data_IF_114285670510
#
_entry.id   IF_114285670510
#
_cell.length_a   1.000
_cell.length_b   1.000
_cell.length_c   1.000
_cell.angle_alpha   90.00
_cell.angle_beta   90.00
_cell.angle_gamma   90.00
#
_symmetry.space_group_name_H-M   'P 1'
#
loop_
_entity.id
_entity.type
_entity.pdbx_description
1 polymer ?
#
# COMPACT_ATOMS: atom_id res chain seq x y z
N UNK A 1 -29.68 34.00 -45.06
CA UNK A 1 -28.86 33.47 -46.15
C UNK A 1 -27.79 34.37 -46.68
N UNK A 2 -26.71 33.84 -46.07
CA UNK A 2 -25.47 34.65 -45.73
C UNK A 2 -24.71 34.57 -47.13
N UNK A 3 -24.91 33.63 -47.79
CA UNK A 3 -23.91 33.39 -48.90
C UNK A 3 -24.92 34.03 -50.44
N UNK A 4 -24.27 35.27 -50.98
CA UNK A 4 -24.16 36.01 -51.79
C UNK A 4 -24.14 35.70 -53.12
N UNK A 5 -23.66 34.15 -53.32
CA UNK A 5 -23.56 33.62 -54.43
C UNK A 5 -24.54 32.55 -55.15
N UNK A 6 -25.74 32.02 -53.84
CA UNK A 6 -26.50 31.25 -54.08
C UNK A 6 -27.70 31.49 -54.67
N UNK A 7 -28.00 33.07 -54.81
CA UNK A 7 -28.91 33.15 -55.93
C UNK A 7 -28.25 32.76 -57.59
N UNK A 8 -27.11 32.77 -57.93
CA UNK A 8 -26.27 33.12 -58.70
C UNK A 8 -26.12 31.27 -59.05
N UNK A 9 -26.06 30.46 -58.45
CA UNK A 9 -26.16 29.05 -58.48
C UNK A 9 -27.25 28.46 -58.58
N UNK A 10 -28.67 29.30 -58.07
CA UNK A 10 -30.09 28.45 -58.25
C UNK A 10 -30.69 29.21 -59.91
N UNK A 11 -29.94 30.41 -60.51
CA UNK A 11 -30.68 30.87 -61.53
C UNK A 11 -29.13 30.85 -63.27
N UNK A 12 -28.48 30.30 -62.33
CA UNK A 12 -27.55 30.15 -64.15
C UNK A 12 -27.51 28.89 -64.71
N UNK A 13 -27.97 28.81 -65.72
CA UNK A 13 -27.76 27.21 -66.10
C UNK A 13 -26.93 26.28 -66.02
N UNK A 14 -25.28 26.67 -66.51
CA UNK A 14 -23.98 26.49 -66.32
C UNK A 14 -23.91 25.74 -64.40
N UNK A 15 -24.37 26.00 -63.50
CA UNK A 15 -24.67 25.11 -62.17
C UNK A 15 -25.28 24.90 -62.11
N UNK A 16 -26.59 24.62 -63.45
CA UNK A 16 -28.42 23.97 -62.68
C UNK A 16 -27.99 22.60 -62.97
N UNK A 17 -26.97 21.57 -63.61
CA UNK A 17 -26.62 20.55 -63.70
C UNK A 17 -25.69 19.63 -62.57
N UNK A 18 -25.25 20.64 -61.97
CA UNK A 18 -24.44 20.54 -60.65
C UNK A 18 -25.30 20.91 -59.18
N UNK A 19 -26.23 21.02 -59.03
CA UNK A 19 -27.02 21.95 -58.07
C UNK A 19 -27.63 20.69 -57.79
N UNK A 20 -27.43 20.18 -56.60
CA UNK A 20 -28.13 19.02 -55.58
C UNK A 20 -29.03 19.90 -54.52
N UNK A 21 -30.08 19.49 -54.14
CA UNK A 21 -31.44 20.09 -53.74
C UNK A 21 -32.21 18.76 -52.47
N UNK A 22 -31.68 19.12 -51.76
CA UNK A 22 -32.16 18.38 -50.44
C UNK A 22 -33.47 19.16 -49.97
N UNK A 23 -34.30 18.18 -49.63
CA UNK A 23 -35.67 18.96 -48.78
C UNK A 23 -35.72 18.48 -47.72
N UNK A 24 -34.90 19.83 -46.57
CA UNK A 24 -34.69 19.16 -45.23
C UNK A 24 -36.30 19.51 -44.44
N UNK A 25 -36.39 17.92 -43.61
CA UNK A 25 -37.51 18.44 -42.74
C UNK A 25 -37.53 18.82 -41.24
N UNK A 26 -38.61 19.96 -41.15
CA UNK A 26 -38.07 20.68 -39.87
C UNK A 26 -38.53 20.41 -38.60
N UNK A 27 -37.67 20.43 -37.64
CA UNK A 27 -37.91 20.05 -36.44
C UNK A 27 -39.31 20.37 -35.88
N UNK A 28 -39.98 19.83 -35.28
CA UNK A 28 -41.04 19.79 -34.07
C UNK A 28 -40.82 20.83 -33.33
N UNK A 29 -41.81 21.49 -32.88
CA UNK A 29 -41.36 22.66 -31.53
C UNK A 29 -41.17 21.84 -30.71
N UNK A 30 -42.33 20.73 -30.01
CA UNK A 30 -41.58 19.80 -28.78
C UNK A 30 -40.50 19.24 -28.90
N UNK A 31 -39.79 18.77 -29.63
CA UNK A 31 -38.74 18.57 -29.67
C UNK A 31 -37.31 19.35 -29.29
N UNK A 32 -37.69 20.92 -30.10
CA UNK A 32 -37.25 22.14 -29.36
C UNK A 32 -36.83 22.24 -28.33
N UNK A 33 -37.88 22.16 -27.81
CA UNK A 33 -38.49 22.90 -26.17
C UNK A 33 -38.02 21.73 -25.58
N UNK A 34 -37.91 20.12 -25.40
CA UNK A 34 -37.48 19.16 -25.27
C UNK A 34 -35.72 18.84 -24.48
N UNK A 35 -35.16 20.01 -26.18
CA UNK A 35 -33.85 20.11 -26.01
C UNK A 35 -33.51 21.20 -25.06
N UNK A 36 -34.19 22.00 -25.05
CA UNK A 36 -33.59 23.28 -23.81
C UNK A 36 -34.37 22.90 -22.78
N UNK A 37 -35.09 22.12 -22.43
CA UNK A 37 -34.92 21.08 -20.84
C UNK A 37 -33.70 20.03 -20.53
N UNK A 38 -33.23 19.71 -21.23
CA UNK A 38 -31.86 18.87 -21.45
C UNK A 38 -30.69 19.58 -21.51
N UNK A 39 -30.82 20.79 -21.79
CA UNK A 39 -29.62 21.55 -21.41
C UNK A 39 -29.61 21.94 -20.19
N UNK A 40 -30.79 22.55 -19.65
CA UNK A 40 -30.76 23.04 -18.44
C UNK A 40 -30.90 21.55 -16.89
N UNK A 41 -31.13 20.52 -17.39
CA UNK A 41 -30.45 19.55 -16.81
C UNK A 41 -29.30 19.19 -16.65
N UNK A 42 -28.79 18.58 -17.78
CA UNK A 42 -27.36 18.35 -17.99
C UNK A 42 -26.21 19.82 -17.66
N UNK A 43 -26.44 20.57 -18.28
CA UNK A 43 -25.92 21.86 -18.35
C UNK A 43 -25.59 22.96 -17.37
N UNK A 44 -27.19 23.15 -16.84
CA UNK A 44 -27.22 24.07 -15.91
C UNK A 44 -27.35 25.25 -16.83
N UNK A 45 -27.69 25.25 -17.92
CA UNK A 45 -27.56 26.09 -18.97
C UNK A 45 -29.64 26.38 -19.28
N UNK A 46 -29.76 28.04 -19.20
CA UNK A 46 -31.11 28.38 -19.75
C UNK A 46 -31.01 29.06 -20.89
N UNK A 47 -30.12 29.87 -21.17
CA UNK A 47 -29.51 30.85 -22.49
C UNK A 47 -28.67 29.95 -23.81
N UNK A 48 -29.88 29.46 -24.47
CA UNK A 48 -29.59 28.99 -25.57
C UNK A 48 -30.39 29.55 -26.65
N UNK A 49 -29.90 29.27 -27.94
CA UNK A 49 -30.63 30.01 -28.95
C UNK A 49 -31.75 29.45 -29.44
N UNK A 50 -32.42 29.84 -30.05
CA UNK A 50 -34.12 29.84 -30.29
C UNK A 50 -34.20 29.20 -31.93
N UNK A 51 -33.78 29.46 -32.66
CA UNK A 51 -33.60 28.98 -34.22
C UNK A 51 -32.67 27.25 -33.90
N UNK A 52 -33.36 26.67 -34.65
CA UNK A 52 -32.77 25.02 -34.60
C UNK A 52 -31.55 24.91 -35.34
N UNK A 53 -30.91 25.51 -35.58
CA UNK A 53 -29.64 25.03 -36.21
C UNK A 53 -28.20 25.73 -35.11
N UNK A 54 -28.58 26.91 -34.33
CA UNK A 54 -28.19 27.50 -33.35
C UNK A 54 -28.04 26.86 -31.92
N UNK A 55 -29.11 26.52 -31.95
CA UNK A 55 -29.60 25.59 -30.35
C UNK A 55 -28.83 24.28 -30.60
N UNK A 56 -28.81 23.00 -32.34
CA UNK A 56 -27.68 22.48 -32.29
C UNK A 56 -26.54 22.37 -32.10
N UNK A 57 -26.33 23.63 -32.71
CA UNK A 57 -24.13 23.64 -32.42
C UNK A 57 -23.90 23.97 -31.01
N UNK A 58 -24.68 24.82 -30.29
CA UNK A 58 -24.88 25.39 -28.75
C UNK A 58 -24.43 24.07 -28.17
N UNK A 59 -25.73 22.89 -28.08
CA UNK A 59 -25.65 22.25 -27.20
C UNK A 59 -24.85 21.22 -27.64
N UNK A 60 -23.75 20.87 -29.13
CA UNK A 60 -22.97 20.24 -29.42
C UNK A 60 -21.60 20.81 -28.76
N UNK A 61 -21.47 22.26 -28.77
CA UNK A 61 -20.42 22.63 -28.19
C UNK A 61 -20.54 22.60 -26.41
N UNK A 62 -21.84 22.38 -25.85
CA UNK A 62 -21.89 22.37 -24.14
C UNK A 62 -21.57 20.66 -23.80
N UNK A 63 -21.97 19.83 -24.90
CA UNK A 63 -21.68 18.12 -24.90
C UNK A 63 -20.10 18.13 -25.05
N UNK A 64 -19.22 18.76 -25.59
CA UNK A 64 -17.79 18.65 -26.06
C UNK A 64 -17.11 19.11 -24.79
N UNK A 65 -17.23 20.04 -23.93
CA UNK A 65 -17.24 20.59 -22.91
C UNK A 65 -16.93 19.45 -22.06
N UNK A 66 -18.53 18.73 -21.93
CA UNK A 66 -18.74 18.35 -20.92
C UNK A 66 -18.04 16.88 -20.96
N UNK A 67 -17.86 16.17 -22.03
CA UNK A 67 -16.49 15.28 -22.77
C UNK A 67 -15.41 15.30 -22.42
N UNK A 68 -14.77 16.41 -22.30
CA UNK A 68 -13.67 17.03 -21.98
C UNK A 68 -13.37 17.06 -20.63
N UNK A 69 -14.30 17.19 -19.64
CA UNK A 69 -14.07 17.45 -18.46
C UNK A 69 -14.78 15.91 -18.02
N UNK A 70 -15.61 14.76 -19.01
CA UNK A 70 -15.33 13.71 -17.74
C UNK A 70 -13.84 12.34 -18.29
N UNK A 71 -13.60 13.16 -19.58
CA UNK A 71 -11.97 12.85 -19.64
C UNK A 71 -10.82 12.72 -18.86
N UNK A 72 -10.83 14.14 -18.16
CA UNK A 72 -10.66 13.96 -17.50
C UNK A 72 -10.47 13.75 -15.92
N UNK A 73 -11.75 13.42 -15.92
CA UNK A 73 -12.17 12.57 -14.35
C UNK A 73 -11.77 11.38 -14.74
N UNK A 74 -12.21 10.81 -16.07
CA UNK A 74 -11.41 9.03 -16.36
C UNK A 74 -10.21 8.91 -16.00
N UNK A 75 -9.01 10.03 -15.82
CA UNK A 75 -7.68 9.82 -15.51
C UNK A 75 -7.59 9.35 -14.03
N UNK A 76 -8.09 10.11 -13.39
CA UNK A 76 -8.27 9.18 -11.64
C UNK A 76 -8.50 8.06 -11.57
N UNK A 77 -9.36 7.67 -12.60
CA UNK A 77 -9.77 5.88 -12.20
C UNK A 77 -8.57 5.38 -12.91
N UNK A 78 -7.71 5.44 -13.83
CA UNK A 78 -6.77 4.88 -13.89
C UNK A 78 -5.72 4.47 -13.10
N UNK A 79 -5.77 4.99 -11.78
CA UNK A 79 -5.14 5.14 -10.59
C UNK A 79 -5.40 4.60 -9.74
N UNK A 80 -6.64 4.67 -9.54
CA UNK A 80 -7.23 3.48 -8.37
C UNK A 80 -8.77 3.40 -8.61
N UNK A 81 -9.49 3.07 -7.94
CA UNK A 81 -10.54 2.16 -8.06
C UNK A 81 -11.92 3.24 -7.46
N UNK A 82 -12.62 4.43 -7.98
CA UNK A 82 -13.23 5.31 -7.29
C UNK A 82 -14.99 5.10 -7.96
N UNK A 83 -16.10 4.84 -6.76
CA UNK A 83 -17.10 5.09 -6.88
C UNK A 83 -17.32 5.95 -8.53
N UNK A 84 -17.99 5.27 -9.24
CA UNK A 84 -19.30 5.93 -10.13
C UNK A 84 -18.59 6.15 -11.45
N UNK A 85 -17.66 5.45 -11.94
CA UNK A 85 -16.68 5.27 -13.12
C UNK A 85 -17.40 4.93 -14.25
N UNK A 86 -18.71 3.94 -13.94
CA UNK A 86 -19.49 3.83 -15.40
C UNK A 86 -20.48 4.80 -15.48
N UNK A 87 -21.30 5.65 -14.66
CA UNK A 87 -22.20 6.64 -15.00
C UNK A 87 -21.07 7.72 -15.91
N UNK A 88 -19.83 7.88 -15.60
CA UNK A 88 -19.04 8.66 -16.35
C UNK A 88 -19.07 8.39 -18.61
N UNK A 89 -18.75 6.53 -18.41
CA UNK A 89 -18.53 6.43 -19.09
C UNK A 89 -19.96 5.97 -20.06
N UNK A 90 -20.89 5.41 -19.37
CA UNK A 90 -22.24 5.71 -20.14
C UNK A 90 -22.81 6.98 -20.79
N UNK A 91 -22.09 8.03 -19.96
CA UNK A 91 -23.00 9.42 -20.22
C UNK A 91 -22.01 9.84 -21.28
N UNK A 92 -20.69 9.46 -21.53
CA UNK A 92 -19.52 9.87 -22.21
C UNK A 92 -20.29 9.51 -23.46
N UNK A 93 -20.01 8.11 -23.64
CA UNK A 93 -20.68 7.17 -24.83
C UNK A 93 -22.00 7.88 -25.68
N UNK A 94 -22.88 8.03 -24.80
CA UNK A 94 -24.31 8.79 -25.03
C UNK A 94 -23.75 10.08 -25.92
N UNK A 95 -23.01 11.03 -25.50
CA UNK A 95 -22.53 12.26 -25.47
C UNK A 95 -21.61 12.19 -26.57
N UNK A 96 -21.00 11.48 -27.08
CA UNK A 96 -20.30 11.20 -27.80
C UNK A 96 -20.91 10.77 -29.39
N UNK A 97 -21.70 10.17 -29.30
CA UNK A 97 -22.68 9.56 -30.31
C UNK A 97 -23.51 10.94 -30.53
N UNK A 98 -24.28 11.48 -29.93
CA UNK A 98 -24.83 12.53 -30.03
C UNK A 98 -23.95 13.75 -30.84
N UNK A 99 -22.60 14.13 -30.72
CA UNK A 99 -21.89 14.98 -31.71
C UNK A 99 -21.62 14.37 -32.87
N UNK A 100 -21.61 13.24 -33.30
CA UNK A 100 -21.36 13.11 -34.32
C UNK A 100 -22.12 12.93 -35.50
N UNK A 101 -23.64 13.19 -34.98
CA UNK A 101 -25.12 13.65 -36.08
C UNK A 101 -24.61 14.64 -36.76
N UNK A 102 -24.47 14.69 -37.97
CA UNK A 102 -24.56 15.88 -38.88
C UNK A 102 -26.00 16.14 -39.25
N UNK A 103 -26.97 15.75 -39.52
CA UNK A 103 -28.24 15.95 -39.82
C UNK A 103 -28.87 16.55 -38.54
N UNK A 104 -29.77 18.06 -38.77
CA UNK A 104 -30.42 18.29 -37.75
C UNK A 104 -31.51 17.44 -37.20
N UNK A 105 -32.26 16.63 -37.62
CA UNK A 105 -33.59 16.03 -37.71
C UNK A 105 -33.23 14.89 -36.78
N UNK A 106 -32.13 14.11 -37.45
CA UNK A 106 -31.53 13.23 -36.77
C UNK A 106 -30.96 13.33 -35.63
N UNK A 107 -30.52 14.54 -35.13
CA UNK A 107 -29.96 15.09 -33.95
C UNK A 107 -31.08 15.23 -32.72
N UNK A 108 -32.14 15.69 -33.39
CA UNK A 108 -33.17 16.02 -32.26
C UNK A 108 -34.04 14.73 -31.67
N UNK A 109 -33.89 13.82 -33.62
CA UNK A 109 -34.76 12.34 -33.19
C UNK A 109 -34.05 11.56 -32.11
N UNK A 110 -32.67 11.34 -32.14
CA UNK A 110 -32.02 10.89 -30.91
C UNK A 110 -31.47 11.28 -29.44
N UNK A 111 -31.76 12.71 -29.59
CA UNK A 111 -31.77 13.12 -28.31
C UNK A 111 -32.78 12.72 -27.53
N UNK A 112 -34.07 13.06 -28.10
CA UNK A 112 -35.33 12.74 -27.82
C UNK A 112 -35.27 11.06 -27.44
N UNK A 113 -34.23 10.53 -27.96
CA UNK A 113 -34.39 8.73 -28.15
C UNK A 113 -33.82 8.75 -26.43
N UNK A 114 -32.68 9.20 -26.36
CA UNK A 114 -31.54 9.32 -25.11
C UNK A 114 -31.75 9.69 -23.74
N UNK A 115 -32.91 10.84 -24.35
CA UNK A 115 -33.31 11.64 -22.79
C UNK A 115 -33.38 10.77 -22.09
N UNK A 116 -33.55 9.90 -21.42
CA UNK A 116 -33.77 9.37 -19.87
C UNK A 116 -32.52 8.66 -19.47
N UNK A 117 -31.69 7.95 -20.68
CA UNK A 117 -29.63 7.94 -20.33
C UNK A 117 -29.49 9.29 -19.81
N UNK A 118 -29.45 10.31 -20.62
CA UNK A 118 -28.66 12.04 -20.29
C UNK A 118 -29.37 12.07 -18.90
N UNK A 119 -30.35 12.31 -18.47
CA UNK A 119 -31.10 12.87 -17.36
C UNK A 119 -30.86 11.69 -16.28
N UNK A 120 -30.30 10.71 -16.41
CA UNK A 120 -29.85 9.70 -15.11
C UNK A 120 -28.41 9.77 -15.09
N UNK A 121 -27.82 10.37 -16.45
CA UNK A 121 -26.18 10.88 -16.14
C UNK A 121 -26.23 12.43 -15.33
N UNK A 122 -27.53 13.43 -16.01
CA UNK A 122 -27.46 14.39 -15.35
C UNK A 122 -27.32 14.41 -13.53
N UNK A 123 -28.45 13.73 -13.08
CA UNK A 123 -28.61 12.69 -11.60
C UNK A 123 -27.29 12.30 -11.33
N UNK A 124 -27.20 11.10 -11.99
CA UNK A 124 -25.72 10.52 -11.13
C UNK A 124 -24.31 11.02 -11.41
N UNK A 125 -24.24 12.22 -12.20
CA UNK A 125 -22.64 12.71 -12.10
C UNK A 125 -22.58 13.87 -11.52
N UNK A 126 -23.66 14.23 -10.93
CA UNK A 126 -23.31 15.27 -9.82
C UNK A 126 -22.53 14.77 -8.68
N UNK A 127 -23.34 14.11 -7.86
CA UNK A 127 -22.38 13.66 -6.53
C UNK A 127 -21.04 12.80 -7.33
N UNK A 128 -20.23 12.52 -8.31
CA UNK A 128 -19.57 11.84 -8.94
C UNK A 128 -18.76 13.18 -8.99
N UNK A 129 -18.60 13.91 -9.80
CA UNK A 129 -17.82 14.82 -9.49
C UNK A 129 -17.60 16.02 -8.40
N UNK A 130 -19.05 16.12 -7.65
CA UNK A 130 -18.54 16.50 -6.38
C UNK A 130 -17.49 15.70 -5.20
N UNK A 131 -17.42 14.70 -5.40
CA UNK A 131 -16.21 13.75 -4.84
C UNK A 131 -14.88 14.24 -5.47
N UNK A 132 -15.26 14.64 -6.66
CA UNK A 132 -13.70 15.02 -6.99
C UNK A 132 -13.20 16.06 -6.80
N UNK A 133 -14.32 16.90 -6.96
CA UNK A 133 -14.06 18.74 -6.78
C UNK A 133 -13.98 19.01 -5.52
N UNK A 134 -14.18 18.01 -4.28
CA UNK A 134 -14.31 18.31 -2.48
C UNK A 134 -12.91 17.35 -1.94
N UNK A 135 -12.86 17.43 -1.16
CA UNK A 135 -12.14 16.75 0.00
C UNK A 135 -12.60 15.68 0.37
N UNK A 136 -13.67 15.07 -0.34
CA UNK A 136 -14.14 13.43 -0.32
C UNK A 136 -13.31 12.54 -1.05
N UNK A 137 -12.78 12.84 -2.08
CA UNK A 137 -11.37 12.08 -2.43
C UNK A 137 -10.79 11.97 -1.68
N UNK A 138 -10.04 13.16 -0.47
CA UNK A 138 -9.06 12.66 -0.46
C UNK A 138 -9.17 11.62 1.32
N UNK A 139 -10.22 11.69 1.67
CA UNK A 139 -11.43 11.14 2.89
C UNK A 139 -11.78 9.62 2.22
N UNK A 140 -11.50 9.33 1.39
CA UNK A 140 -11.66 8.10 0.82
C UNK A 140 -10.65 7.21 0.50
N UNK A 141 -9.51 8.38 -0.13
CA UNK A 141 -8.05 7.44 -0.28
C UNK A 141 -7.39 7.21 1.06
N UNK A 142 -7.88 8.18 1.98
CA UNK A 142 -7.20 7.54 3.45
C UNK A 142 -7.83 6.37 3.77
N UNK A 143 -9.18 6.34 3.73
CA UNK A 143 -10.04 4.93 4.12
C UNK A 143 -9.39 3.79 3.46
N UNK A 144 -8.77 3.85 2.29
CA UNK A 144 -8.25 2.70 1.41
C UNK A 144 -6.98 2.28 2.06
N UNK A 145 -7.03 3.70 2.30
CA UNK A 145 -4.63 3.29 2.80
C UNK A 145 -4.83 2.85 3.91
N UNK A 146 -5.57 3.50 4.79
CA UNK A 146 -5.93 2.72 6.23
C UNK A 146 -6.68 1.04 6.48
N UNK A 147 -7.49 0.48 5.36
CA UNK A 147 -7.88 -0.82 5.19
C UNK A 147 -6.96 -1.44 5.10
N UNK A 148 -5.68 -1.00 3.70
CA UNK A 148 -4.46 -1.88 3.52
C UNK A 148 -3.60 -1.92 4.58
N UNK A 149 -3.89 -1.18 5.30
CA UNK A 149 -2.75 -1.27 6.50
C UNK A 149 -2.74 -2.38 7.09
N UNK A 150 -4.66 -2.16 7.73
CA UNK A 150 -5.25 -3.29 8.26
C UNK A 150 -4.60 -5.00 8.31
N UNK A 151 -5.15 -4.76 6.63
CA UNK A 151 -4.44 -5.82 5.90
C UNK A 151 -3.50 -6.31 5.91
N UNK A 152 -2.55 -5.95 5.89
CA UNK A 152 -1.10 -6.22 5.36
C UNK A 152 -0.85 -6.53 7.04
N UNK A 153 -1.76 -6.51 8.31
CA UNK A 153 -0.92 -6.29 9.77
C UNK A 153 -2.07 -7.30 10.32
N UNK A 154 -3.27 -8.22 8.80
CA UNK A 154 -4.79 -8.78 9.93
C UNK A 154 -3.94 -9.85 10.66
N UNK A 155 -2.97 -10.83 10.47
CA UNK A 155 -2.56 -11.92 11.78
C UNK A 155 -2.25 -11.59 12.97
N UNK A 156 -1.73 -10.50 13.25
CA UNK A 156 -2.03 -9.93 14.47
C UNK A 156 -2.99 -8.71 15.11
N UNK A 157 -3.71 -8.26 14.32
CA UNK A 157 -4.46 -7.50 15.16
C UNK A 157 -5.98 -8.46 15.16
N UNK A 158 -6.18 -9.26 16.20
CA UNK A 158 -7.68 -9.98 16.80
C UNK A 158 -8.04 -8.25 17.26
N UNK A 159 -8.05 -7.47 17.57
CA UNK A 159 -9.07 -6.56 18.49
C UNK A 159 -10.07 -6.23 17.89
N UNK A 160 -11.17 -6.53 18.46
CA UNK A 160 -12.55 -6.44 18.24
C UNK A 160 -13.40 -5.20 17.95
N UNK A 161 -12.70 -4.21 18.50
CA UNK A 161 -12.70 -2.58 17.92
C UNK A 161 -12.22 -2.10 16.52
N UNK A 162 -10.91 -2.49 16.32
CA UNK A 162 -10.21 -2.36 15.21
C UNK A 162 -10.75 -3.07 14.04
N UNK A 163 -11.38 -4.54 14.06
CA UNK A 163 -11.75 -5.32 13.01
C UNK A 163 -13.42 -4.79 12.94
N UNK A 164 -14.48 -3.49 13.95
CA UNK A 164 -15.24 -3.35 13.16
C UNK A 164 -15.32 -2.04 12.80
N UNK A 165 -14.32 -1.18 13.16
CA UNK A 165 -13.76 0.18 12.34
C UNK A 165 -13.58 -0.04 11.09
N UNK A 166 -12.60 -1.03 11.12
CA UNK A 166 -11.86 -0.98 9.21
C UNK A 166 -13.62 -2.60 8.78
N UNK A 167 -14.55 -2.64 9.14
CA UNK A 167 -15.72 -3.09 8.67
C UNK A 167 -16.37 -2.04 8.24
N UNK A 168 -16.77 -1.07 9.35
CA UNK A 168 -17.31 0.24 8.68
C UNK A 168 -16.85 1.27 7.47
N UNK A 169 -15.41 1.32 7.36
CA UNK A 169 -14.66 1.58 6.44
C UNK A 169 -14.88 1.12 5.18
N UNK A 170 -14.82 -0.21 5.06
CA UNK A 170 -15.05 -1.27 4.01
C UNK A 170 -16.24 -1.11 3.35
N UNK A 171 -17.36 -0.54 4.31
CA UNK A 171 -18.66 -1.23 4.08
C UNK A 171 -18.87 0.67 3.30
N UNK A 172 -18.11 1.68 3.38
CA UNK A 172 -18.33 2.67 3.04
C UNK A 172 -17.55 2.74 1.45
N UNK A 173 -16.51 1.94 1.51
CA UNK A 173 -15.48 2.34 -0.04
C UNK A 173 -16.03 1.22 -0.77
N UNK A 174 -16.29 0.13 -0.58
CA UNK A 174 -17.39 -0.83 -1.04
C UNK A 174 -18.45 -0.74 -1.57
N UNK A 175 -19.16 0.31 -1.11
CA UNK A 175 -20.44 1.00 -1.50
C UNK A 175 -20.64 1.01 -2.83
N UNK A 176 -21.48 0.98 -3.72
CA UNK A 176 -21.88 1.94 -5.25
C UNK A 176 -21.91 3.35 -5.37
N UNK A 177 -22.83 3.50 -3.75
CA UNK A 177 -23.10 4.85 -4.08
C UNK A 177 -22.66 5.79 -2.58
N UNK A 178 -21.13 5.86 -2.17
CA UNK A 178 -20.94 5.94 -0.92
C UNK A 178 -21.06 7.64 -0.47
N UNK A 179 -21.38 8.30 -1.24
CA UNK A 179 -21.10 10.05 -1.30
C UNK A 179 -21.34 10.29 0.39
N UNK A 180 -22.92 9.79 0.46
CA UNK A 180 -23.64 10.15 1.65
C UNK A 180 -23.13 9.83 2.90
N UNK A 181 -22.45 8.87 2.48
CA UNK A 181 -21.52 8.58 4.17
C UNK A 181 -19.78 8.83 4.08
N UNK A 182 -19.26 8.81 2.87
CA UNK A 182 -17.53 9.54 2.98
C UNK A 182 -17.64 10.53 3.98
N UNK A 183 -18.37 11.44 4.81
CA UNK A 183 -18.18 12.56 5.67
C UNK A 183 -17.91 11.85 6.87
N UNK A 184 -18.24 10.19 7.57
CA UNK A 184 -17.62 9.58 8.42
C UNK A 184 -16.51 9.31 8.12
N UNK A 185 -15.87 9.10 7.02
CA UNK A 185 -14.94 8.47 7.30
C UNK A 185 -13.89 8.97 8.42
N UNK A 186 -13.43 10.47 8.29
CA UNK A 186 -12.89 10.88 9.22
C UNK A 186 -11.91 10.61 10.23
N UNK A 187 -13.81 10.20 10.97
CA UNK A 187 -13.87 10.02 12.29
C UNK A 187 -13.50 8.64 12.45
N UNK A 188 -13.83 7.58 11.68
CA UNK A 188 -13.21 6.23 11.63
C UNK A 188 -12.32 6.02 11.42
N UNK A 189 -11.46 6.80 10.70
CA UNK A 189 -9.95 6.96 10.52
C UNK A 189 -9.22 7.12 11.95
N UNK A 190 -9.61 8.45 12.26
CA UNK A 190 -8.77 8.93 13.72
C UNK A 190 -8.86 7.33 14.63
N UNK A 191 -10.04 7.13 14.76
CA UNK A 191 -10.19 5.83 15.67
C UNK A 191 -9.26 4.64 15.74
N UNK A 192 -9.55 4.30 14.37
CA UNK A 192 -8.61 3.34 13.92
C UNK A 192 -6.89 3.96 14.17
N UNK A 193 -6.45 4.74 13.89
CA UNK A 193 -5.30 5.29 13.99
C UNK A 193 -4.54 5.35 15.44
N UNK A 194 -5.52 5.77 15.96
CA UNK A 194 -5.16 5.93 17.90
C UNK A 194 -5.30 4.31 18.16
N UNK A 195 -6.36 3.55 18.01
CA UNK A 195 -6.34 2.01 18.56
C UNK A 195 -5.64 1.35 17.94
N UNK A 196 -4.91 1.24 16.34
CA UNK A 196 -4.14 0.74 15.67
C UNK A 196 -2.41 0.84 16.88
N UNK A 197 -2.34 2.24 17.00
CA UNK A 197 -1.26 2.69 17.37
C UNK A 197 -0.88 2.33 19.08
N UNK A 198 -2.25 2.06 19.82
CA UNK A 198 -2.07 1.80 21.54
C UNK A 198 -1.65 0.09 21.17
N UNK A 199 -2.44 -0.58 20.11
CA UNK A 199 -2.28 -2.13 20.39
C UNK A 199 -0.67 -2.19 19.60
N UNK A 200 -0.32 -1.47 18.86
CA UNK A 200 1.99 -1.75 18.46
C UNK A 200 2.48 -1.73 19.41
N UNK A 201 1.89 -0.31 19.84
CA UNK A 201 2.86 -0.43 21.34
C UNK A 201 3.06 -1.55 22.44
N UNK A 202 1.80 -1.92 22.58
CA UNK A 202 1.68 -2.98 23.51
C UNK A 202 2.29 -4.16 23.21
N UNK A 203 2.58 -4.37 21.53
CA UNK A 203 3.20 -5.91 21.10
C UNK A 203 5.01 -5.25 20.69
N UNK A 204 5.06 -3.98 21.16
CA UNK A 204 6.84 -3.48 20.91
C UNK A 204 7.40 -3.54 22.19
N UNK A 205 6.44 -3.42 23.95
CA UNK A 205 6.92 -3.82 24.72
C UNK A 205 7.72 -4.86 25.21
N UNK A 206 7.30 -6.55 24.14
CA UNK A 206 7.86 -7.48 24.65
C UNK A 206 9.00 -7.34 23.89
N UNK A 207 9.26 -6.93 22.88
CA UNK A 207 10.34 -7.02 22.09
C UNK A 207 11.38 -6.09 22.56
N UNK A 208 10.83 -5.07 23.03
CA UNK A 208 11.58 -4.14 23.30
C UNK A 208 12.46 -4.91 24.95
N UNK A 209 11.89 -5.64 25.65
CA UNK A 209 12.33 -6.19 26.47
C UNK A 209 13.35 -7.34 26.35
N UNK A 210 13.31 -8.36 25.00
CA UNK A 210 14.20 -9.05 24.41
C UNK A 210 15.57 -7.98 23.93
N UNK A 211 15.54 -7.01 23.30
CA UNK A 211 16.53 -5.94 22.60
C UNK A 211 17.30 -5.99 24.31
N UNK A 212 17.05 -5.39 25.20
CA UNK A 212 17.35 -4.67 26.05
C UNK A 212 18.02 -6.13 27.04
N UNK A 213 17.39 -7.11 27.20
CA UNK A 213 17.96 -8.42 27.77
C UNK A 213 19.41 -8.84 26.99
N UNK A 214 19.17 -8.77 25.64
CA UNK A 214 20.15 -9.36 24.87
C UNK A 214 21.68 -8.45 24.69
N UNK A 215 20.92 -7.29 25.17
CA UNK A 215 21.95 -6.01 25.11
C UNK A 215 22.95 -6.30 26.37
N UNK A 216 21.88 -6.27 27.30
CA UNK A 216 22.72 -6.58 28.91
C UNK A 216 23.44 -8.08 28.83
N UNK A 217 23.52 -9.08 28.20
CA UNK A 217 24.08 -10.54 28.35
C UNK A 217 25.12 -10.33 27.59
N UNK A 218 25.10 -9.33 25.97
CA UNK A 218 26.75 -8.58 25.39
C UNK A 218 27.57 -8.29 26.69
N UNK A 219 26.64 -6.94 27.63
CA UNK A 219 27.66 -6.37 28.32
C UNK A 219 28.47 -7.14 29.52
N UNK A 220 27.40 -7.69 30.49
CA UNK A 220 27.82 -8.96 31.08
C UNK A 220 29.03 -9.73 30.74
N UNK A 221 29.24 -10.19 29.39
CA UNK A 221 30.39 -10.63 28.69
C UNK A 221 31.60 -9.98 28.99
N UNK A 222 31.10 -8.78 28.20
CA UNK A 222 31.96 -7.90 27.66
C UNK A 222 32.98 -7.37 28.67
N UNK A 223 31.62 -6.72 29.38
CA UNK A 223 32.57 -6.36 31.40
C UNK A 223 33.62 -7.61 32.20
N UNK A 224 33.59 -8.54 31.08
CA UNK A 224 34.97 -9.66 32.01
C UNK A 224 36.14 -9.40 31.52
N UNK A 225 36.56 -8.39 30.59
CA UNK A 225 37.67 -8.21 29.83
C UNK A 225 38.22 -6.62 29.90
N UNK A 226 39.19 -6.67 29.84
CA UNK A 226 39.74 -5.03 29.66
C UNK A 226 39.81 -4.81 28.47
N UNK A 227 39.48 -5.35 27.45
CA UNK A 227 39.74 -4.87 25.93
C UNK A 227 37.93 -4.16 25.75
N UNK A 228 37.29 -4.17 27.03
CA UNK A 228 35.97 -3.71 26.94
C UNK A 228 35.78 -1.73 26.15
N UNK A 229 36.45 -1.02 26.47
CA UNK A 229 36.80 0.28 26.36
C UNK A 229 36.69 -0.11 24.44
N UNK A 230 36.92 -0.75 23.58
CA UNK A 230 37.50 -1.03 21.73
C UNK A 230 36.24 -1.28 21.29
N UNK A 231 35.05 -2.32 22.30
CA UNK A 231 33.59 -2.58 21.12
C UNK A 231 32.68 -1.66 22.26
N UNK A 232 32.46 -1.14 23.49
CA UNK A 232 31.46 -1.14 24.11
C UNK A 232 30.56 0.30 22.87
N UNK A 233 31.16 1.12 22.79
CA UNK A 233 30.61 1.87 22.14
C UNK A 233 29.81 1.21 20.39
N UNK A 234 30.64 1.19 19.79
CA UNK A 234 30.04 -0.26 18.34
C UNK A 234 29.05 -0.87 18.87
N UNK A 235 28.47 -1.89 19.98
CA UNK A 235 27.55 -2.53 20.52
C UNK A 235 26.03 -1.43 20.93
N UNK A 236 27.00 -0.93 21.84
CA UNK A 236 25.81 -0.42 22.15
C UNK A 236 24.98 0.69 20.96
N UNK A 237 26.01 1.52 20.09
CA UNK A 237 24.91 1.74 18.94
C UNK A 237 24.66 1.27 18.29
N UNK A 238 24.50 -0.34 17.95
CA UNK A 238 23.98 -1.12 17.44
C UNK A 238 22.25 -1.35 18.03
N UNK A 239 23.03 -1.74 19.21
CA UNK A 239 21.08 -2.11 20.36
C UNK A 239 20.30 -0.58 20.38
N UNK A 240 21.14 0.37 20.28
CA UNK A 240 20.09 1.96 20.02
C UNK A 240 19.13 2.14 18.74
N UNK A 241 20.38 1.86 17.98
CA UNK A 241 19.65 1.53 16.26
C UNK A 241 18.41 0.60 16.69
N UNK A 242 18.38 -0.53 16.85
CA UNK A 242 17.26 -1.34 17.14
C UNK A 242 16.22 -1.02 17.88
N UNK A 243 16.69 -0.01 19.15
CA UNK A 243 15.32 0.37 20.00
C UNK A 243 14.46 1.21 19.27
N UNK A 244 15.40 2.56 18.72
CA UNK A 244 15.30 3.46 17.41
C UNK A 244 13.97 2.90 16.75
N UNK A 245 14.79 2.28 16.21
CA UNK A 245 13.92 1.78 14.89
C UNK A 245 12.48 0.98 15.48
N UNK A 246 12.47 0.07 16.35
CA UNK A 246 11.39 -0.04 17.08
C UNK A 246 10.16 0.78 17.98
N UNK A 247 10.98 1.99 18.28
CA UNK A 247 10.20 3.24 18.47
C UNK A 247 9.21 3.70 17.31
N UNK A 248 10.09 3.63 15.90
CA UNK A 248 9.61 4.27 14.65
C UNK A 248 8.72 3.25 14.24
N UNK A 249 8.61 1.90 14.31
CA UNK A 249 7.80 0.81 13.96
C UNK A 249 6.13 1.10 13.25
N UNK A 250 5.99 1.19 12.29
CA UNK A 250 4.49 1.54 11.87
C UNK A 250 3.76 0.29 11.40
N UNK A 251 4.51 -1.31 11.53
CA UNK A 251 4.14 -2.88 10.95
C UNK A 251 4.23 -3.52 12.42
N UNK A 252 3.94 -4.21 12.59
CA UNK A 252 3.40 -5.57 13.52
C UNK A 252 4.73 -6.51 13.08
N UNK A 253 4.32 -6.73 11.93
CA UNK A 253 5.87 -7.98 11.17
C UNK A 253 7.00 -7.43 11.51
N UNK A 254 7.15 -6.29 11.20
CA UNK A 254 8.40 -5.72 11.26
C UNK A 254 8.89 -5.84 13.01
N UNK A 255 8.04 -4.60 13.47
CA UNK A 255 8.71 -4.97 15.19
C UNK A 255 8.48 -6.14 15.65
N UNK A 256 7.63 -7.11 15.32
CA UNK A 256 8.14 -8.80 15.78
C UNK A 256 9.23 -9.58 15.55
N UNK A 257 9.87 -9.32 13.78
CA UNK A 257 11.12 -9.39 13.24
C UNK A 257 12.20 -9.04 14.46
N UNK A 258 12.11 -7.84 14.55
CA UNK A 258 13.18 -7.46 15.75
C UNK A 258 13.63 -7.79 16.51
N UNK A 259 12.69 -8.63 17.29
CA UNK A 259 13.55 -9.95 18.00
C UNK A 259 14.55 -10.97 17.64
N UNK A 260 14.29 -11.72 16.50
CA UNK A 260 15.35 -12.50 15.83
C UNK A 260 16.51 -11.46 15.47
N UNK A 261 16.46 -10.48 14.95
CA UNK A 261 17.41 -9.50 14.56
C UNK A 261 18.80 -9.03 15.87
N UNK A 262 17.40 -9.06 16.87
CA UNK A 262 18.14 -8.92 18.20
C UNK A 262 19.55 -10.08 18.65
N UNK A 263 18.31 -11.46 18.38
CA UNK A 263 19.19 -12.52 18.73
C UNK A 263 20.56 -12.73 18.14
N UNK A 264 20.13 -12.22 16.71
CA UNK A 264 21.44 -12.75 15.82
C UNK A 264 22.46 -11.31 15.87
N UNK A 265 22.49 -10.15 16.04
CA UNK A 265 22.90 -9.02 17.02
C UNK A 265 23.77 -9.33 18.11
N UNK A 266 22.90 -9.77 19.44
CA UNK A 266 23.83 -10.81 20.49
C UNK A 266 25.08 -11.93 19.61
N UNK A 267 24.27 -12.92 19.29
CA UNK A 267 25.38 -13.93 18.73
C UNK A 267 26.48 -13.11 17.76
N UNK A 268 26.71 -12.34 17.03
CA UNK A 268 27.55 -11.39 16.33
C UNK A 268 28.37 -10.33 17.21
N UNK A 269 27.65 -10.25 18.32
CA UNK A 269 28.72 -8.95 19.29
C UNK A 269 29.52 -10.34 20.30
N UNK A 270 28.67 -11.81 20.54
CA UNK A 270 29.63 -12.54 21.13
C UNK A 270 30.45 -12.93 20.26
N UNK A 271 30.36 -13.02 19.13
CA UNK A 271 31.58 -13.77 18.19
C UNK A 271 32.69 -12.43 18.25
N UNK A 272 33.01 -11.38 18.12
CA UNK A 272 33.22 -10.06 18.23
C UNK A 272 34.35 -10.03 19.21
N UNK A 273 33.79 -10.22 20.27
CA UNK A 273 34.23 -11.01 21.73
C UNK A 273 35.50 -12.34 21.79
N UNK A 274 34.64 -12.77 20.92
CA UNK A 274 35.67 -14.12 20.84
C UNK A 274 36.92 -13.87 20.16
N UNK A 275 36.40 -13.29 18.93
CA UNK A 275 37.84 -12.72 18.40
C UNK A 275 39.14 -12.05 18.92
N UNK A 276 38.75 -11.24 19.77
CA UNK A 276 39.57 -9.89 20.56
C UNK A 276 39.79 -11.35 21.74
N UNK A 277 39.53 -11.81 22.45
CA UNK A 277 40.06 -12.76 22.93
C UNK A 277 40.67 -13.54 22.81
N UNK A 278 40.73 -14.26 21.34
CA UNK A 278 41.63 -14.50 20.58
C UNK A 278 42.96 -14.17 20.69
N UNK A 279 42.88 -12.66 20.35
CA UNK A 279 43.84 -11.53 20.01
C UNK A 279 45.21 -11.56 20.96
N UNK A 280 44.31 -11.79 22.24
CA UNK A 280 45.22 -11.43 23.90
C UNK A 280 45.61 -12.78 24.24
N UNK A 281 44.99 -13.65 24.22
CA UNK A 281 45.83 -14.82 24.37
C UNK A 281 46.99 -15.31 24.01
N UNK A 282 47.95 -14.79 24.09
CA UNK A 282 49.60 -14.90 23.51
C UNK A 282 49.23 -16.62 23.00
N UNK A 283 49.72 -16.50 21.46
CA UNK A 283 51.12 -18.14 21.66
C UNK A 283 52.18 -17.90 22.56
N UNK A 284 52.01 -19.01 23.63
CA UNK A 284 52.68 -19.05 23.96
C UNK A 284 54.16 -20.30 23.93
N UNK A 285 54.99 -19.86 23.36
CA UNK A 285 55.62 -20.94 23.25
C UNK A 285 56.22 -21.47 24.56
N UNK A 286 56.62 -23.05 25.28
CA UNK A 286 57.11 -23.22 26.86
C UNK A 286 58.64 -22.33 26.54
N UNK A 287 58.81 -21.70 27.80
CA UNK A 287 60.20 -21.26 28.16
C UNK A 287 61.14 -22.30 28.20
N UNK A 288 62.36 -22.69 27.44
CA UNK A 288 62.87 -23.18 27.34
C UNK A 288 64.17 -23.21 28.77
N UNK A 289 63.61 -24.45 29.70
CA UNK A 289 64.49 -24.75 30.58
C UNK A 289 66.32 -25.54 30.26
N UNK A 290 67.15 -24.48 30.50
CA UNK A 290 68.67 -25.35 29.81
C UNK A 290 68.64 -26.83 29.64
N UNK A 291 69.80 -26.99 28.65
CA UNK A 291 70.51 -28.09 28.16
C UNK A 291 70.30 -29.49 27.91
N UNK A 292 70.42 -29.44 26.76
CA UNK A 292 71.20 -30.45 26.59
C UNK A 292 70.48 -31.91 25.56
N UNK A 293 70.75 -32.22 24.54
CA UNK A 293 70.91 -32.83 23.61
C UNK A 293 69.02 -33.01 23.31
N UNK A 294 68.96 -33.31 21.78
CA UNK A 294 68.20 -33.92 20.69
C UNK A 294 68.64 -35.72 20.65
N UNK A 295 67.50 -36.07 20.54
CA UNK A 295 66.74 -36.13 18.81
C UNK A 295 65.39 -36.87 19.38
N UNK A 296 64.58 -36.40 18.16
CA UNK A 296 63.29 -36.26 17.28
C UNK A 296 62.09 -37.29 18.41
N UNK A 297 61.04 -36.84 18.80
CA UNK A 297 59.60 -37.01 18.90
C UNK A 297 59.15 -36.04 17.71
N UNK A 298 58.28 -36.65 17.02
CA UNK A 298 57.51 -35.97 16.16
C UNK A 298 56.17 -35.80 16.86
N UNK A 299 55.67 -34.67 17.44
CA UNK A 299 54.53 -34.22 18.33
C UNK A 299 53.44 -33.43 17.77
N UNK A 300 52.42 -33.92 17.29
CA UNK A 300 51.27 -33.54 16.15
C UNK A 300 50.92 -32.00 16.76
N UNK A 301 50.91 -31.08 15.87
CA UNK A 301 50.46 -29.73 16.13
C UNK A 301 48.83 -29.86 17.37
N UNK A 302 49.29 -29.25 18.06
CA UNK A 302 48.01 -29.26 19.19
C UNK A 302 47.12 -28.40 18.79
N UNK A 303 45.74 -28.85 18.75
CA UNK A 303 44.45 -28.69 17.43
C UNK A 303 43.95 -27.53 19.00
N UNK A 304 43.90 -25.86 18.27
CA UNK A 304 42.97 -24.98 18.91
C UNK A 304 41.79 -24.99 19.10
N UNK A 305 40.82 -25.33 20.26
CA UNK A 305 39.57 -25.18 19.83
C UNK A 305 38.80 -23.57 19.27
N UNK A 306 38.10 -24.05 18.55
CA UNK A 306 37.23 -23.25 18.03
C UNK A 306 35.82 -22.48 18.86
N UNK A 307 35.70 -21.44 19.04
CA UNK A 307 34.37 -21.20 20.08
C UNK A 307 33.34 -20.97 18.80
N UNK A 308 32.18 -21.37 19.45
CA UNK A 308 31.05 -21.30 18.33
C UNK A 308 29.68 -20.91 19.61
N UNK A 309 29.68 -19.92 19.45
CA UNK A 309 28.08 -19.53 20.15
C UNK A 309 26.88 -19.82 19.46
N UNK A 310 25.96 -20.43 20.24
CA UNK A 310 24.84 -20.81 19.91
C UNK A 310 23.49 -20.49 20.47
N UNK A 311 22.52 -19.58 20.29
CA UNK A 311 21.63 -19.34 20.97
C UNK A 311 20.75 -20.60 21.40
N UNK A 312 20.33 -20.39 22.81
CA UNK A 312 19.36 -21.31 23.92
C UNK A 312 17.96 -21.24 23.13
N UNK A 313 17.47 -20.34 22.43
CA UNK A 313 16.12 -20.09 21.83
C UNK A 313 15.97 -21.16 20.73
N UNK A 314 16.87 -20.99 19.91
CA UNK A 314 17.22 -22.01 18.68
C UNK A 314 17.59 -23.67 18.58
N UNK A 315 17.46 -23.55 20.08
CA UNK A 315 17.97 -25.68 20.25
C UNK A 315 16.40 -26.44 20.56
N UNK A 316 16.12 -25.67 20.84
CA UNK A 316 14.23 -26.23 21.34
C UNK A 316 13.11 -25.77 20.35
N UNK A 317 12.26 -27.05 19.42
CA UNK A 317 11.86 -26.18 18.43
C UNK A 317 9.92 -26.51 18.31
N UNK A 318 8.89 -25.92 18.12
CA UNK A 318 7.88 -26.63 18.37
C UNK A 318 6.97 -26.67 19.67
N UNK A 319 5.80 -26.87 19.60
CA UNK A 319 5.12 -26.77 20.91
C UNK A 319 5.27 -28.15 21.42
N UNK A 320 5.49 -28.60 22.90
CA UNK A 320 5.97 -29.99 23.63
C UNK A 320 4.97 -29.74 24.83
N UNK A 321 3.86 -30.78 24.84
CA UNK A 321 3.62 -31.03 26.06
C UNK A 321 3.82 -31.91 26.82
N UNK A 322 4.09 -31.21 28.25
CA UNK A 322 4.71 -32.50 29.56
C UNK A 322 3.69 -33.13 30.58
N UNK A 323 3.32 -34.63 30.59
CA UNK A 323 2.59 -34.52 31.08
C UNK A 323 3.22 -36.07 31.70
N UNK A 324 4.22 -36.21 31.57
CA UNK A 324 5.28 -37.36 32.23
C UNK A 324 6.47 -37.18 32.56
N UNK A 325 6.94 -37.68 33.01
CA UNK A 325 8.58 -37.90 33.27
C UNK A 325 9.32 -38.23 31.85
N UNK A 326 8.60 -39.19 31.20
CA UNK A 326 9.27 -39.49 29.83
C UNK A 326 9.29 -38.62 29.01
N UNK A 327 8.41 -37.79 28.80
CA UNK A 327 8.26 -36.56 28.19
C UNK A 327 9.28 -35.81 28.27
N UNK A 328 9.89 -35.37 29.53
CA UNK A 328 10.92 -34.33 29.78
C UNK A 328 12.25 -35.21 29.72
N UNK A 329 12.95 -36.34 29.46
CA UNK A 329 13.48 -37.16 28.83
C UNK A 329 13.81 -36.93 27.59
N UNK A 330 12.52 -36.94 26.35
CA UNK A 330 12.10 -36.50 25.34
C UNK A 330 12.94 -35.44 25.11
N UNK A 331 12.42 -34.33 25.87
CA UNK A 331 12.91 -33.08 25.82
C UNK A 331 14.43 -33.04 26.05
N UNK A 332 15.17 -33.08 26.97
CA UNK A 332 16.55 -33.33 27.13
C UNK A 332 17.24 -34.28 26.11
N UNK A 333 16.70 -35.32 26.05
CA UNK A 333 17.27 -35.90 24.50
C UNK A 333 17.37 -35.33 23.11
N UNK A 334 16.16 -34.52 23.03
CA UNK A 334 16.56 -33.69 21.51
C UNK A 334 17.20 -32.48 22.01
N UNK A 335 17.59 -31.79 22.95
CA UNK A 335 18.83 -30.67 23.51
C UNK A 335 20.25 -31.59 23.28
N UNK A 336 20.33 -32.94 24.04
CA UNK A 336 21.34 -33.75 23.57
C UNK A 336 22.04 -34.03 22.14
N UNK A 337 21.30 -34.37 21.35
CA UNK A 337 21.11 -34.94 20.29
C UNK A 337 21.56 -33.44 19.81
N UNK A 338 20.99 -32.05 19.54
CA UNK A 338 21.65 -30.99 18.53
C UNK A 338 23.32 -30.60 19.60
N UNK A 339 22.82 -30.88 20.10
CA UNK A 339 24.28 -29.98 20.83
C UNK A 339 25.47 -31.18 20.67
N UNK A 340 25.25 -32.46 20.60
CA UNK A 340 26.46 -33.43 20.07
C UNK A 340 26.45 -33.28 18.60
N UNK A 341 25.59 -33.02 17.76
CA UNK A 341 26.08 -32.35 16.07
C UNK A 341 26.67 -31.67 16.22
N UNK A 342 26.39 -30.57 16.83
CA UNK A 342 27.45 -29.23 16.60
C UNK A 342 28.79 -29.50 17.60
N UNK A 343 28.82 -30.44 18.33
CA UNK A 343 30.07 -30.65 19.49
C UNK A 343 30.64 -31.56 18.65
N UNK A 344 31.52 -31.32 17.50
CA UNK A 344 32.38 -31.97 16.28
C UNK A 344 33.66 -31.10 16.07
N UNK A 345 34.63 -32.75 17.25
CA UNK A 345 36.04 -32.28 17.23
C UNK A 345 36.82 -30.96 18.03
N UNK A 346 37.53 -30.36 17.69
CA UNK A 346 38.13 -29.54 18.60
C UNK A 346 37.29 -27.79 18.30
N UNK A 347 36.34 -28.20 18.94
CA UNK A 347 34.71 -26.97 19.44
C UNK A 347 34.56 -26.90 20.62
N UNK A 348 34.50 -25.40 21.08
CA UNK A 348 33.96 -25.27 22.55
C UNK A 348 32.67 -24.76 21.99
N UNK A 349 31.38 -25.00 22.30
CA UNK A 349 29.94 -24.81 22.55
C UNK A 349 29.90 -24.00 23.58
N UNK A 350 29.73 -22.25 23.51
CA UNK A 350 29.26 -21.11 24.15
C UNK A 350 27.41 -21.23 23.89
N UNK A 351 26.67 -21.57 24.89
CA UNK A 351 25.28 -20.74 24.68
C UNK A 351 24.79 -19.82 25.08
N UNK A 352 24.39 -19.39 24.52
CA UNK A 352 24.08 -17.72 24.50
C UNK A 352 22.47 -17.36 24.59
#
# INVERSE_FOLDING_TARGET
VQDREIVKYLTKRDYADRLLIEKRIKVPAHQINNVRELCKELFNITAVPSDEDGLMRRVKDLTRDEISKINELLIYYKQSRYPGQNILKEGKETLEKICKIHDSKEFYDELQRDKDVLLDYADGSIDVKKFFDSNQKEFFDKAVHKIDVYNSNKTYVLDKEVIDLVGQMQKVVGSQKPYSDIHKLPSLIDRFVVRFTELLEVECKPVRQVIESDYEKVLEELNKYEFKPVLIDSFKGRFEDLLYRLDHANNFYEAIAMKEESDRLKLRCFDEIAVEISKIKPLTPPIPGKHGKQPEVNDPPGKYKKTVNISIANILHGAKSIESESDIEDVVNEIRNRLRNELKGDIIIKLV
#
